data_IF_559735443927
#
_entry.id   IF_559735443927
#
_cell.length_a   1.000
_cell.length_b   1.000
_cell.length_c   1.000
_cell.angle_alpha   90.00
_cell.angle_beta   90.00
_cell.angle_gamma   90.00
#
_symmetry.space_group_name_H-M   'P 1'
#
loop_
_entity.id
_entity.type
_entity.pdbx_description
1 polymer ?
#
# COMPACT_ATOMS: atom_id res chain seq x y z
N UNK A 1 -5.11 8.78 2.22
CA UNK A 1 -5.56 9.28 0.98
C UNK A 1 -4.99 8.10 -0.63
N UNK A 2 -5.78 7.66 -1.24
CA UNK A 2 -5.02 6.77 -2.37
C UNK A 2 -5.73 5.40 -2.10
N UNK A 3 -5.21 4.29 -2.87
CA UNK A 3 -5.23 2.64 -3.16
C UNK A 3 -4.39 2.16 -2.32
N UNK A 4 -4.77 1.13 -1.79
CA UNK A 4 -3.73 -0.07 -1.73
C UNK A 4 -3.21 -0.99 -2.72
N UNK A 5 -1.97 -1.06 -2.72
CA UNK A 5 -1.64 -2.11 -3.77
C UNK A 5 -1.41 -3.45 -3.05
N UNK A 6 -1.92 -4.38 -3.05
CA UNK A 6 -2.21 -5.81 -2.87
C UNK A 6 -1.38 -6.43 -3.76
N UNK A 7 -0.33 -7.33 -2.72
CA UNK A 7 0.73 -8.00 -3.56
C UNK A 7 -0.39 -9.87 -3.37
N UNK A 8 -0.73 -10.01 -4.13
CA UNK A 8 -1.01 -12.00 -4.49
C UNK A 8 -0.58 -12.46 -5.27
N UNK A 9 -0.38 -13.66 -4.53
CA UNK A 9 0.48 -15.17 -4.86
C UNK A 9 -0.44 -16.00 -4.87
N UNK A 10 -0.59 -16.65 -5.79
CA UNK A 10 -1.44 -17.52 -6.20
C UNK A 10 -1.26 -19.24 -6.29
N UNK A 11 -1.21 -20.29 -5.58
CA UNK A 11 -0.54 -21.27 -5.49
C UNK A 11 -0.69 -22.44 -6.26
N UNK A 12 -1.81 -22.05 -6.91
CA UNK A 12 -3.09 -23.05 -7.83
C UNK A 12 -3.65 -21.77 -8.70
N UNK A 13 -3.66 -22.46 -10.18
CA UNK A 13 -4.51 -21.22 -11.02
C UNK A 13 -5.69 -20.70 -10.62
N UNK A 14 -6.04 -19.35 -10.67
CA UNK A 14 -6.83 -18.90 -10.34
C UNK A 14 -7.68 -17.44 -11.16
N UNK A 15 -8.35 -16.92 -11.56
CA UNK A 15 -9.26 -16.25 -11.69
C UNK A 15 -9.78 -15.76 -11.35
N UNK A 16 -9.31 -14.12 -10.78
CA UNK A 16 -9.84 -13.07 -10.02
C UNK A 16 -10.70 -11.92 -11.10
N UNK A 17 -11.51 -11.78 -10.90
CA UNK A 17 -12.81 -10.81 -11.24
C UNK A 17 -12.82 -9.60 -10.77
N UNK A 18 -12.80 -8.36 -11.82
CA UNK A 18 -12.63 -7.08 -11.20
C UNK A 18 -14.12 -6.55 -10.13
N UNK A 19 -13.67 -5.68 -9.16
CA UNK A 19 -14.96 -5.47 -8.28
C UNK A 19 -15.22 -6.46 -7.55
N UNK A 20 -14.78 -7.55 -7.48
CA UNK A 20 -14.99 -8.77 -6.74
C UNK A 20 -14.56 -8.29 -5.06
N UNK A 21 -15.38 -8.63 -3.96
CA UNK A 21 -14.44 -8.57 -2.41
C UNK A 21 -13.29 -9.38 -2.37
N UNK A 22 -12.05 -8.56 -1.95
CA UNK A 22 -10.74 -9.56 -1.96
C UNK A 22 -9.92 -9.10 -0.92
N UNK A 23 -10.70 -8.65 0.39
CA UNK A 23 -9.66 -8.28 1.11
C UNK A 23 -10.98 -7.45 2.19
N UNK A 24 -10.11 -7.63 3.32
CA UNK A 24 -10.91 -6.77 4.57
C UNK A 24 -10.00 -5.67 5.42
N UNK A 25 -10.84 -4.69 5.81
CA UNK A 25 -9.32 -3.41 6.47
C UNK A 25 -9.67 -3.71 7.84
N UNK A 26 -9.05 -3.99 9.22
CA UNK A 26 -9.34 -4.07 10.72
C UNK A 26 -8.32 -2.63 10.71
N UNK A 27 -9.66 -1.94 11.67
CA UNK A 27 -8.84 -0.77 12.15
C UNK A 27 -8.65 -1.02 13.57
N UNK A 28 -7.72 -0.48 14.35
CA UNK A 28 -6.85 -0.42 15.49
C UNK A 28 -7.28 0.97 16.10
N UNK A 29 -7.94 1.54 17.05
CA UNK A 29 -7.53 2.65 17.99
C UNK A 29 -5.98 3.36 18.03
N UNK A 30 -5.66 4.32 17.77
CA UNK A 30 -4.29 4.84 18.08
C UNK A 30 -4.66 5.76 19.44
N UNK A 31 -3.74 5.63 20.53
CA UNK A 31 -4.12 6.70 22.10
C UNK A 31 -2.80 7.85 21.62
N UNK A 32 -2.77 8.83 21.91
CA UNK A 32 -2.02 9.71 22.09
C UNK A 32 -1.56 10.78 21.53
N UNK A 33 -0.18 11.58 20.92
CA UNK A 33 0.01 12.09 19.79
C UNK A 33 0.13 11.10 18.34
N UNK A 34 0.16 11.61 17.41
CA UNK A 34 -0.18 10.55 16.32
C UNK A 34 0.81 11.74 15.15
N UNK A 35 1.87 11.06 14.72
CA UNK A 35 2.63 11.83 13.75
C UNK A 35 1.65 10.91 12.06
N UNK A 36 1.40 11.65 11.52
CA UNK A 36 0.69 10.98 10.36
C UNK A 36 1.97 10.88 9.31
N UNK A 37 1.57 9.51 8.35
CA UNK A 37 2.04 9.10 7.29
C UNK A 37 2.26 10.53 6.21
N UNK A 38 3.71 10.79 6.33
CA UNK A 38 3.68 11.79 4.99
C UNK A 38 5.20 11.36 4.06
N UNK A 39 5.55 10.57 4.07
CA UNK A 39 6.54 9.92 2.97
C UNK A 39 6.15 10.42 1.60
N UNK A 40 7.06 10.88 0.68
CA UNK A 40 6.71 10.70 -0.70
C UNK A 40 6.59 9.38 -1.71
N UNK A 41 6.57 8.71 -0.84
CA UNK A 41 7.20 7.12 -1.77
C UNK A 41 5.76 7.09 -2.09
N UNK A 42 4.54 6.73 -1.68
CA UNK A 42 3.56 6.13 -1.30
C UNK A 42 1.70 6.73 -1.38
N UNK A 43 1.98 7.85 -0.66
CA UNK A 43 0.96 8.78 -0.25
C UNK A 43 0.15 9.33 -1.21
N UNK A 44 -0.92 9.05 -1.48
CA UNK A 44 -1.97 9.73 -2.48
C UNK A 44 -1.76 8.99 -4.06
N UNK A 45 -1.04 8.19 -3.77
CA UNK A 45 -1.29 7.30 -5.06
C UNK A 45 -3.02 7.29 -5.82
N UNK A 46 -2.40 7.04 -7.18
CA UNK A 46 -4.18 6.82 -7.73
C UNK A 46 -3.94 5.35 -8.77
N UNK A 47 -3.30 4.61 -8.30
CA UNK A 47 -3.12 3.09 -8.58
C UNK A 47 -2.60 2.21 -7.88
N UNK A 48 -2.03 0.93 -8.38
CA UNK A 48 -1.25 0.21 -8.44
C UNK A 48 0.19 0.96 -8.29
N UNK A 49 1.58 0.76 -7.30
CA UNK A 49 2.33 1.35 -7.05
C UNK A 49 3.50 0.09 -6.98
N UNK A 50 4.63 0.16 -7.98
CA UNK A 50 5.78 -0.67 -7.61
C UNK A 50 6.76 -0.01 -6.14
N UNK A 51 7.44 -1.02 -5.86
CA UNK A 51 8.58 -0.60 -4.33
C UNK A 51 9.01 0.57 -4.99
N UNK A 52 9.14 1.29 -4.28
CA UNK A 52 10.34 2.90 -3.86
C UNK A 52 11.35 2.86 -3.23
N UNK A 53 11.50 1.29 -2.43
CA UNK A 53 12.76 1.29 -1.53
C UNK A 53 13.62 1.80 -2.01
N UNK A 54 13.81 1.66 -3.08
CA UNK A 54 15.55 2.21 -3.48
C UNK A 54 15.58 3.47 -3.37
N UNK A 55 14.60 4.49 -2.79
CA UNK A 55 14.36 5.82 -2.44
C UNK A 55 15.42 6.00 -1.20
N UNK A 56 15.17 5.24 -0.38
CA UNK A 56 16.06 5.19 0.84
C UNK A 56 17.38 5.38 0.87
N UNK A 57 17.81 4.45 -0.01
CA UNK A 57 19.16 4.78 -0.28
C UNK A 57 19.87 5.66 -1.84
N UNK A 58 19.00 6.65 -1.67
CA UNK A 58 19.52 7.65 -2.65
C UNK A 58 20.10 8.33 -1.80
N UNK A 59 21.92 8.63 -1.77
CA UNK A 59 22.61 9.86 -1.20
C UNK A 59 21.68 11.18 -1.70
N UNK A 60 21.75 11.66 -0.42
CA UNK A 60 21.62 13.51 -0.60
C UNK A 60 22.67 13.78 -1.18
N UNK A 61 22.02 14.39 -2.26
CA UNK A 61 23.09 15.03 -3.23
C UNK A 61 23.24 16.77 -2.53
#
# INVERSE_FOLDING_TARGET
>A
KGYWTLEIFCVQPIKIYPSVEICQIFYHSVEGEVDPYKSGKYQGNKDIQTSMLYKDFKKDE
#
